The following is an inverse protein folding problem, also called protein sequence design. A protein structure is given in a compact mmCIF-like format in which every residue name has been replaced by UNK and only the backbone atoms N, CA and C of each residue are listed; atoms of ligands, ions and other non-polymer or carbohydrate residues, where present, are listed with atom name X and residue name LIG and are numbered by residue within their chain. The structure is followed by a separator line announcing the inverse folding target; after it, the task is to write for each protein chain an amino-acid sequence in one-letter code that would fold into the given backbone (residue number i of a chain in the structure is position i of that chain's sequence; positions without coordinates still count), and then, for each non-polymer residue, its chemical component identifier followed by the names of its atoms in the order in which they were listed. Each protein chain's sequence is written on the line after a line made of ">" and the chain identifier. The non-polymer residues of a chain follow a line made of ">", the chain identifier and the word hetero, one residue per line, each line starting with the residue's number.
data_IF_515335249053
#
_entry.id   IF_515335249053
#
_cell.length_a   1.000
_cell.length_b   1.000
_cell.length_c   1.000
_cell.angle_alpha   90.00
_cell.angle_beta   90.00
_cell.angle_gamma   90.00
#
_symmetry.space_group_name_H-M   'P 1'
#
loop_
_entity.id
_entity.type
_entity.pdbx_description
1 polymer ?
#
# COMPACT_ATOMS: atom_id res chain seq x y z
N UNK A 1 3.57 20.11 42.77
CA UNK A 1 4.67 19.87 41.81
C UNK A 1 4.79 18.56 41.56
N UNK A 2 4.89 17.88 40.28
CA UNK A 2 4.76 16.85 39.17
C UNK A 2 3.52 16.59 39.15
N UNK A 3 2.84 15.93 38.53
CA UNK A 3 3.00 15.56 37.19
C UNK A 3 2.17 15.09 36.56
N UNK A 4 0.80 15.71 35.51
CA UNK A 4 -0.40 14.96 35.04
C UNK A 4 -0.05 15.10 33.29
N UNK A 5 1.40 14.93 32.80
CA UNK A 5 1.39 14.61 31.44
C UNK A 5 0.44 13.02 31.37
N UNK A 6 -0.67 13.61 31.46
CA UNK A 6 -1.35 12.34 30.76
C UNK A 6 -1.00 12.21 28.96
N UNK A 7 -0.01 11.13 28.39
CA UNK A 7 0.25 11.02 27.43
C UNK A 7 -0.97 10.69 26.50
N UNK A 8 -1.80 11.96 26.05
CA UNK A 8 -2.89 11.39 25.31
C UNK A 8 -1.90 10.79 23.94
N UNK A 9 -2.25 9.55 23.37
CA UNK A 9 -2.01 8.60 22.07
C UNK A 9 -2.58 9.15 20.87
N UNK A 10 -2.09 10.14 20.32
CA UNK A 10 -3.09 10.66 19.37
C UNK A 10 -3.42 9.59 18.42
N UNK A 11 -4.87 9.08 18.08
CA UNK A 11 -5.08 7.89 17.31
C UNK A 11 -4.86 8.82 15.84
N UNK A 12 -4.38 7.74 15.19
CA UNK A 12 -3.83 7.90 13.71
C UNK A 12 -5.42 8.92 12.91
N UNK A 13 -4.79 9.74 12.25
CA UNK A 13 -6.15 10.45 11.78
C UNK A 13 -7.28 9.47 10.85
N UNK A 14 -8.03 9.72 10.40
CA UNK A 14 -8.86 8.90 9.40
C UNK A 14 -8.11 9.16 7.81
N UNK A 15 -7.23 10.19 7.13
CA UNK A 15 -6.44 9.86 6.48
C UNK A 15 -5.39 8.49 6.12
N UNK A 16 -4.74 8.30 7.37
CA UNK A 16 -3.62 6.92 7.67
C UNK A 16 -4.60 6.06 7.47
N UNK A 17 -5.71 5.51 7.54
CA UNK A 17 -6.51 4.38 7.74
C UNK A 17 -7.31 4.32 6.01
N UNK A 18 -7.44 5.02 5.43
CA UNK A 18 -7.74 5.10 4.02
C UNK A 18 -6.15 5.03 2.59
N UNK A 19 -5.25 5.39 3.35
CA UNK A 19 -4.27 5.20 2.78
C UNK A 19 -3.87 4.15 2.61
N UNK A 20 -3.96 3.38 3.92
CA UNK A 20 -3.06 2.08 4.31
C UNK A 20 -4.17 0.69 4.07
N UNK A 21 -5.62 0.99 3.58
CA UNK A 21 -6.24 0.30 2.72
C UNK A 21 -6.17 0.45 1.39
N UNK A 22 -6.14 1.10 0.67
CA UNK A 22 -5.99 1.55 -0.65
C UNK A 22 -4.41 0.74 -0.91
N UNK A 23 -3.64 1.21 -0.21
CA UNK A 23 -1.95 0.45 -0.36
C UNK A 23 -1.98 -1.06 -0.21
N UNK A 24 -3.21 -1.42 0.64
CA UNK A 24 -3.12 -3.17 0.48
C UNK A 24 -4.03 -3.15 -0.71
N UNK A 25 -5.31 -2.59 -1.70
CA UNK A 25 -5.75 -2.57 -1.93
C UNK A 25 -5.04 -2.78 -4.35
N UNK A 26 -3.98 -2.18 -3.92
CA UNK A 26 -3.10 -2.13 -4.74
C UNK A 26 -1.75 -2.69 -4.81
N UNK A 27 -1.35 -3.02 -3.59
CA UNK A 27 -0.57 -4.15 -3.55
C UNK A 27 -1.14 -5.83 -4.01
N UNK A 28 -2.36 -5.64 -3.63
CA UNK A 28 -3.13 -7.23 -3.47
C UNK A 28 -2.93 -7.46 -5.25
N UNK A 29 -3.93 -5.96 -5.95
CA UNK A 29 -3.80 -6.19 -6.88
C UNK A 29 -2.74 -6.34 -7.88
N UNK A 30 -1.43 -6.08 -7.71
CA UNK A 30 -0.27 -5.93 -8.00
C UNK A 30 0.11 -7.20 -7.75
N UNK A 31 -0.27 -8.15 -6.95
CA UNK A 31 0.41 -9.47 -6.52
C UNK A 31 -0.20 -10.35 -7.51
N UNK A 32 -1.72 -10.09 -7.80
CA UNK A 32 -2.57 -10.66 -8.82
C UNK A 32 -2.06 -10.80 -9.77
N UNK A 33 -1.72 -9.73 -10.42
CA UNK A 33 -1.28 -9.63 -11.95
C UNK A 33 -0.12 -10.42 -11.99
N UNK A 34 1.29 -9.56 -11.27
CA UNK A 34 2.34 -10.52 -11.40
C UNK A 34 1.93 -11.95 -10.92
N UNK A 35 0.83 -12.66 -10.70
CA UNK A 35 1.10 -14.22 -10.82
C UNK A 35 0.12 -14.69 -12.08
N UNK A 36 -0.87 -13.88 -12.23
CA UNK A 36 -1.05 -14.12 -13.81
C UNK A 36 -0.42 -14.21 -14.60
N UNK A 37 0.73 -12.95 -14.91
CA UNK A 37 2.16 -13.22 -16.00
C UNK A 37 2.58 -13.96 -15.38
N UNK A 38 3.07 -14.52 -14.43
CA UNK A 38 3.74 -15.73 -14.17
C UNK A 38 3.27 -17.32 -14.49
N UNK A 39 1.92 -17.18 -14.42
CA UNK A 39 1.18 -18.76 -14.91
C UNK A 39 1.09 -18.46 -16.01
N UNK A 40 0.90 -17.10 -17.05
CA UNK A 40 0.69 -17.30 -18.32
C UNK A 40 2.11 -17.63 -19.32
N UNK A 41 3.31 -16.96 -18.30
CA UNK A 41 4.39 -17.37 -19.13
C UNK A 41 4.86 -19.08 -18.80
N UNK A 42 4.77 -19.42 -18.05
CA UNK A 42 4.95 -21.21 -17.97
C UNK A 42 4.24 -21.51 -18.41
N UNK A 43 2.80 -21.50 -19.05
CA UNK A 43 2.05 -22.27 -20.08
C UNK A 43 2.62 -21.80 -21.13
N UNK A 44 3.16 -20.63 -21.51
CA UNK A 44 4.02 -20.09 -22.99
C UNK A 44 4.85 -21.13 -22.95
N UNK A 45 6.03 -20.98 -21.75
CA UNK A 45 7.06 -22.10 -22.05
C UNK A 45 6.50 -23.85 -22.23
N UNK A 46 5.66 -24.06 -21.49
CA UNK A 46 5.20 -24.88 -22.09
C UNK A 46 4.76 -25.39 -23.16
N UNK A 47 3.61 -24.76 -24.32
CA UNK A 47 3.21 -24.43 -24.80
C UNK A 47 4.62 -24.78 -25.98
N UNK A 48 5.77 -23.93 -25.95
CA UNK A 48 6.91 -23.87 -26.90
C UNK A 48 7.70 -25.41 -26.70
N UNK A 49 7.77 -25.98 -25.45
CA UNK A 49 8.33 -26.91 -25.47
C UNK A 49 7.78 -28.21 -26.05
N UNK A 50 6.09 -28.39 -25.81
CA UNK A 50 5.45 -29.42 -26.69
C UNK A 50 5.93 -28.97 -28.44
N UNK A 51 5.79 -27.87 -28.85
CA UNK A 51 6.20 -27.78 -30.05
C UNK A 51 7.52 -28.05 -30.48
N UNK A 52 8.34 -27.38 -30.15
CA UNK A 52 9.67 -27.94 -30.24
C UNK A 52 9.82 -29.49 -30.30
N UNK A 53 9.20 -29.80 -28.79
CA UNK A 53 9.44 -31.31 -28.75
C UNK A 53 8.48 -32.14 -30.10
N UNK A 54 7.35 -31.71 -30.57
CA UNK A 54 6.85 -32.43 -31.66
C UNK A 54 7.82 -32.12 -32.82
N UNK A 55 7.86 -31.22 -33.25
CA UNK A 55 8.90 -30.34 -34.51
C UNK A 55 10.29 -31.75 -34.39
N UNK A 56 10.97 -32.03 -33.92
CA UNK A 56 11.75 -32.63 -33.15
C UNK A 56 11.77 -34.00 -33.83
N UNK A 57 10.84 -34.72 -33.18
CA UNK A 57 10.23 -35.32 -32.97
C UNK A 57 9.52 -36.44 -34.13
N UNK A 58 8.76 -35.32 -35.14
CA UNK A 58 8.26 -35.76 -36.08
C UNK A 58 9.57 -35.50 -37.33
N UNK A 59 10.90 -34.67 -37.00
CA UNK A 59 11.71 -35.03 -38.22
C UNK A 59 12.54 -36.22 -37.81
N UNK A 60 13.05 -36.34 -36.53
CA UNK A 60 13.96 -37.45 -36.37
C UNK A 60 13.33 -38.85 -36.75
N UNK A 61 11.57 -39.18 -36.87
CA UNK A 61 10.78 -40.52 -37.09
C UNK A 61 10.62 -40.19 -38.79
N UNK A 62 10.91 -39.07 -39.59
CA UNK A 62 11.06 -38.85 -41.24
C UNK A 62 12.64 -39.28 -41.65
N UNK A 63 13.44 -38.69 -40.70
CA UNK A 63 14.22 -39.50 -40.81
C UNK A 63 14.74 -40.91 -40.61
N UNK A 64 14.25 -41.49 -39.48
CA UNK A 64 14.08 -42.89 -39.66
C UNK A 64 13.39 -43.61 -40.71
N UNK A 65 12.39 -43.35 -40.89
CA UNK A 65 11.44 -43.69 -42.28
C UNK A 65 12.33 -43.75 -43.57
N UNK A 66 12.93 -42.64 -43.97
CA UNK A 66 13.74 -42.40 -44.84
C UNK A 66 14.75 -43.47 -45.16
N UNK A 67 15.90 -43.47 -44.06
CA UNK A 67 16.58 -45.30 -43.84
C UNK A 67 15.85 -46.45 -43.73
N UNK A 68 14.48 -46.36 -43.54
CA UNK A 68 13.49 -47.86 -43.29
C UNK A 68 13.28 -48.16 -45.03
N UNK A 69 12.52 -47.22 -45.30
CA UNK A 69 11.67 -47.41 -46.57
C UNK A 69 11.89 -46.78 -47.44
N UNK A 70 13.04 -45.95 -47.57
CA UNK A 70 14.14 -45.09 -49.09
C UNK A 70 15.12 -45.80 -49.13
N UNK A 71 16.78 -45.92 -48.19
CA UNK A 71 18.05 -46.09 -48.47
C UNK A 71 17.96 -47.37 -47.85
N UNK A 72 17.53 -48.13 -47.09
CA UNK A 72 17.39 -50.05 -47.24
C UNK A 72 17.52 -50.92 -48.34
N UNK A 73 16.25 -50.23 -48.74
CA UNK A 73 15.45 -51.55 -49.22
C UNK A 73 16.45 -51.56 -50.94
N UNK A 74 16.44 -49.94 -51.34
CA UNK A 74 17.16 -49.67 -52.54
C UNK A 74 19.36 -50.15 -52.78
N UNK A 75 19.62 -49.79 -51.12
CA UNK A 75 21.29 -50.62 -50.79
C UNK A 75 20.85 -52.23 -50.75
N UNK A 76 20.24 -52.88 -50.29
CA UNK A 76 19.51 -54.28 -50.33
C UNK A 76 19.58 -54.98 -52.02
N UNK A 77 18.60 -54.30 -52.70
CA UNK A 77 18.70 -54.76 -53.80
C UNK A 77 19.84 -54.56 -54.62
N UNK A 78 20.55 -53.22 -54.45
CA UNK A 78 22.02 -53.25 -54.79
C UNK A 78 23.12 -54.31 -54.87
N UNK A 79 23.01 -54.72 -53.44
CA UNK A 79 24.00 -55.40 -53.07
C UNK A 79 24.04 -56.69 -52.78
N UNK A 80 22.82 -57.14 -53.04
CA UNK A 80 22.11 -58.77 -52.91
C UNK A 80 22.84 -59.66 -53.66
N UNK A 81 23.57 -59.21 -54.93
CA UNK A 81 24.11 -60.33 -55.60
C UNK A 81 25.72 -60.35 -55.24
N UNK A 82 26.67 -59.21 -54.17
CA UNK A 82 27.54 -59.42 -54.11
C UNK A 82 28.20 -59.22 -52.78
N UNK A 83 26.62 -59.21 -52.06
CA UNK A 83 27.18 -58.83 -50.58
C UNK A 83 26.87 -60.28 -49.63
N UNK A 84 27.73 -60.61 -48.70
CA UNK A 84 28.04 -61.93 -47.85
C UNK A 84 26.96 -61.47 -47.24
N UNK A 85 25.95 -62.90 -46.74
CA UNK A 85 24.80 -63.58 -45.42
C UNK A 85 25.36 -62.76 -44.90
N UNK A 86 26.37 -63.31 -44.24
CA UNK A 86 27.17 -62.99 -43.05
C UNK A 86 27.54 -61.18 -42.58
N UNK A 87 27.85 -60.18 -43.90
CA UNK A 87 28.05 -59.14 -43.55
C UNK A 87 26.92 -57.80 -43.01
N UNK A 88 26.98 -57.26 -42.11
CA UNK A 88 25.93 -56.46 -41.10
C UNK A 88 27.46 -54.84 -41.16
N UNK A 89 26.72 -53.87 -41.69
CA UNK A 89 27.31 -52.60 -40.91
C UNK A 89 25.59 -51.46 -40.60
N UNK A 90 26.24 -51.53 -38.98
CA UNK A 90 25.42 -50.61 -38.42
C UNK A 90 25.04 -49.05 -39.15
N UNK A 91 25.75 -48.50 -39.62
CA UNK A 91 25.49 -47.57 -40.51
C UNK A 91 24.50 -46.69 -41.75
N UNK A 92 24.14 -48.41 -42.38
CA UNK A 92 22.68 -48.11 -43.05
C UNK A 92 22.09 -49.05 -43.04
N UNK A 93 22.41 -50.53 -42.48
CA UNK A 93 21.67 -51.29 -42.33
C UNK A 93 20.97 -51.30 -41.27
N UNK A 94 21.14 -50.23 -40.13
CA UNK A 94 20.40 -49.88 -38.43
C UNK A 94 19.94 -48.77 -38.61
N UNK A 95 18.46 -48.44 -38.78
CA UNK A 95 17.96 -47.16 -38.91
C UNK A 95 18.25 -46.35 -37.70
N UNK A 96 18.07 -46.91 -36.71
CA UNK A 96 18.08 -46.39 -35.26
C UNK A 96 19.51 -46.03 -34.74
N UNK A 97 20.35 -47.15 -35.38
CA UNK A 97 21.98 -46.82 -35.25
C UNK A 97 22.11 -45.17 -36.06
N UNK A 98 22.03 -44.72 -37.29
CA UNK A 98 21.89 -43.87 -38.18
C UNK A 98 21.36 -42.82 -37.05
N UNK A 99 20.05 -42.51 -36.86
CA UNK A 99 19.24 -41.62 -36.39
C UNK A 99 20.13 -40.81 -34.76
N UNK A 100 20.52 -42.29 -34.00
CA UNK A 100 21.73 -41.97 -32.85
C UNK A 100 23.01 -41.37 -33.64
N UNK A 101 23.52 -41.67 -34.70
CA UNK A 101 24.64 -40.83 -34.79
C UNK A 101 24.19 -39.66 -35.47
N UNK A 102 23.12 -39.24 -36.09
CA UNK A 102 22.44 -37.89 -35.95
C UNK A 102 22.23 -37.45 -34.65
N UNK A 103 21.73 -37.70 -34.15
CA UNK A 103 21.32 -36.89 -32.73
C UNK A 103 23.08 -36.36 -32.17
N UNK A 104 24.03 -37.38 -32.18
CA UNK A 104 25.10 -37.08 -31.59
C UNK A 104 25.48 -35.86 -32.20
N UNK A 105 25.81 -35.80 -33.68
CA UNK A 105 26.23 -34.51 -34.38
C UNK A 105 24.84 -33.13 -34.11
N UNK A 106 23.49 -33.17 -34.02
CA UNK A 106 22.92 -32.37 -33.62
C UNK A 106 22.97 -32.05 -32.34
N UNK A 107 23.53 -32.92 -31.29
CA UNK A 107 24.19 -32.12 -29.98
C UNK A 107 25.41 -31.56 -29.87
N UNK A 108 26.31 -31.69 -30.87
CA UNK A 108 27.71 -30.76 -31.23
C UNK A 108 27.28 -29.70 -31.29
N UNK A 109 26.19 -29.54 -32.29
CA UNK A 109 25.74 -28.38 -33.11
C UNK A 109 24.73 -27.38 -31.93
N UNK A 110 23.88 -28.55 -31.37
CA UNK A 110 23.39 -27.29 -30.10
C UNK A 110 23.21 -28.15 -28.83
N UNK A 111 23.29 -27.49 -27.75
CA UNK A 111 23.58 -27.62 -26.14
C UNK A 111 22.33 -26.99 -25.63
N UNK A 112 21.34 -27.20 -25.78
CA UNK A 112 20.52 -26.82 -25.49
C UNK A 112 19.89 -27.98 -24.34
N UNK A 113 20.25 -28.93 -24.11
CA UNK A 113 19.77 -29.99 -23.32
C UNK A 113 18.78 -31.32 -23.35
N UNK A 114 18.82 -31.08 -24.79
CA UNK A 114 17.52 -32.14 -25.71
C UNK A 114 17.91 -33.32 -25.29
N UNK A 115 17.23 -34.04 -24.64
CA UNK A 115 16.87 -35.94 -24.51
C UNK A 115 16.45 -36.38 -25.73
N UNK A 116 17.00 -36.67 -26.99
CA UNK A 116 16.16 -38.25 -27.67
C UNK A 116 16.81 -39.39 -27.72
N UNK A 117 16.02 -40.27 -27.85
CA UNK A 117 15.77 -41.91 -27.81
C UNK A 117 15.19 -42.59 -28.53
N UNK A 118 15.36 -43.44 -29.18
CA UNK A 118 14.50 -44.61 -29.30
C UNK A 118 14.96 -45.16 -28.52
N UNK A 119 14.01 -45.52 -27.83
CA UNK A 119 13.94 -46.79 -26.97
C UNK A 119 13.44 -47.93 -27.03
N UNK A 120 13.77 -49.22 -26.61
CA UNK A 120 13.58 -50.48 -26.86
C UNK A 120 13.42 -51.35 -25.77
N UNK A 121 12.78 -52.54 -25.41
CA UNK A 121 12.79 -53.20 -24.43
C UNK A 121 13.69 -54.18 -25.08
N UNK A 122 14.86 -54.61 -24.59
CA UNK A 122 16.02 -55.90 -24.67
C UNK A 122 16.47 -54.83 -26.18
N UNK A 123 17.22 -53.87 -26.00
CA UNK A 123 17.34 -53.15 -27.13
C UNK A 123 19.01 -54.17 -27.63
N UNK A 124 19.28 -53.77 -28.76
CA UNK A 124 20.35 -54.14 -29.48
C UNK A 124 21.41 -53.69 -28.53
N UNK A 125 21.25 -52.09 -29.06
CA UNK A 125 22.59 -51.42 -28.31
C UNK A 125 22.36 -51.05 -27.25
N UNK A 126 22.75 -51.05 -25.90
CA UNK A 126 22.44 -50.72 -24.70
C UNK A 126 21.89 -49.24 -24.35
N UNK A 127 22.31 -48.39 -25.19
CA UNK A 127 22.15 -47.18 -25.22
C UNK A 127 20.82 -46.60 -25.59
N UNK A 128 20.27 -47.87 -26.36
CA UNK A 128 18.67 -47.71 -26.44
C UNK A 128 17.86 -48.23 -26.00
N UNK A 129 18.82 -49.14 -24.55
CA UNK A 129 17.79 -49.59 -23.66
C UNK A 129 16.28 -48.77 -23.05
N UNK A 130 15.12 -49.14 -22.86
CA UNK A 130 14.45 -48.45 -22.83
C UNK A 130 14.17 -48.37 -21.05
N UNK A 131 14.07 -47.12 -20.41
CA UNK A 131 14.36 -47.13 -18.60
C UNK A 131 12.81 -47.15 -18.42
N UNK A 132 12.50 -47.56 -17.20
CA UNK A 132 11.68 -48.04 -16.31
C UNK A 132 9.90 -47.15 -16.92
N UNK A 133 10.32 -45.83 -17.23
CA UNK A 133 9.02 -44.93 -18.10
C UNK A 133 8.41 -45.36 -19.15
N UNK A 134 9.81 -45.70 -20.25
CA UNK A 134 9.84 -45.85 -21.33
C UNK A 134 9.30 -47.25 -21.54
N UNK A 135 9.61 -48.26 -20.66
CA UNK A 135 9.34 -49.65 -21.08
C UNK A 135 7.92 -49.63 -20.40
N UNK A 136 6.94 -49.35 -19.48
CA UNK A 136 5.49 -49.00 -19.44
C UNK A 136 4.69 -48.60 -20.46
N UNK A 137 5.49 -47.35 -21.32
CA UNK A 137 4.78 -47.00 -22.35
C UNK A 137 4.62 -47.99 -23.42
N UNK A 138 6.08 -48.99 -23.68
CA UNK A 138 5.72 -49.93 -24.99
C UNK A 138 5.09 -50.86 -24.54
N UNK A 139 5.06 -51.25 -23.31
CA UNK A 139 3.97 -52.69 -23.03
C UNK A 139 2.59 -52.55 -23.13
N UNK A 140 2.05 -50.86 -22.91
CA UNK A 140 0.53 -50.25 -22.78
C UNK A 140 0.37 -50.56 -24.49
N UNK A 141 1.65 -49.76 -25.52
CA UNK A 141 1.37 -50.32 -26.96
C UNK A 141 1.18 -51.31 -27.22
N UNK A 142 1.62 -52.21 -26.68
CA UNK A 142 1.25 -53.61 -27.70
C UNK A 142 -0.54 -53.88 -26.90
N UNK A 143 -1.26 -53.36 -26.02
CA UNK A 143 -2.27 -53.85 -25.34
C UNK A 143 -2.86 -52.87 -26.17
N UNK A 144 -2.79 -51.32 -26.34
CA UNK A 144 -4.19 -50.34 -27.01
C UNK A 144 -3.40 -49.75 -28.73
N UNK A 145 -3.90 -50.60 -29.73
CA UNK A 145 -3.12 -49.91 -30.74
C UNK A 145 -3.97 -48.30 -31.06
N UNK A 146 -4.46 -47.77 -30.44
CA UNK A 146 -4.75 -46.31 -30.48
C UNK A 146 -3.91 -45.71 -29.78
N UNK A 147 -3.13 -45.70 -29.23
CA UNK A 147 -2.18 -45.10 -28.07
C UNK A 147 -1.24 -44.97 -28.89
N UNK A 148 -0.63 -43.20 -29.55
CA UNK A 148 -0.13 -43.29 -30.49
C UNK A 148 1.22 -42.41 -29.97
N UNK A 149 1.10 -41.67 -28.75
CA UNK A 149 1.83 -40.89 -28.06
C UNK A 149 1.22 -40.09 -26.67
N UNK A 150 2.17 -40.46 -25.62
CA UNK A 150 1.65 -39.59 -24.10
C UNK A 150 2.82 -38.46 -24.19
N UNK A 151 2.36 -37.39 -23.42
CA UNK A 151 3.12 -36.58 -22.84
C UNK A 151 2.76 -35.67 -21.79
N UNK A 152 3.70 -35.39 -20.93
CA UNK A 152 3.80 -35.27 -19.91
C UNK A 152 4.88 -34.05 -19.36
N UNK A 153 4.72 -33.46 -18.14
CA UNK A 153 5.80 -33.38 -17.42
C UNK A 153 6.95 -34.03 -16.46
N UNK A 154 7.73 -34.40 -16.34
CA UNK A 154 8.70 -35.09 -15.46
C UNK A 154 9.32 -34.22 -14.54
N UNK A 155 9.74 -34.43 -13.49
CA UNK A 155 10.79 -34.41 -12.70
C UNK A 155 12.43 -35.35 -12.77
N UNK A 156 12.96 -35.12 -12.59
CA UNK A 156 14.52 -36.14 -13.14
C UNK A 156 15.69 -35.45 -12.87
N UNK A 157 16.21 -35.87 -11.83
CA UNK A 157 16.62 -35.55 -10.49
C UNK A 157 17.21 -33.88 -10.57
N UNK A 158 16.30 -33.31 -10.36
CA UNK A 158 15.59 -32.12 -9.57
C UNK A 158 15.53 -31.47 -11.02
N UNK A 159 15.50 -31.60 -12.40
CA UNK A 159 14.97 -30.51 -13.60
C UNK A 159 13.69 -31.23 -13.84
N UNK A 160 12.97 -30.43 -14.28
CA UNK A 160 11.43 -30.46 -15.03
C UNK A 160 12.05 -30.45 -16.66
N UNK A 161 11.47 -31.22 -16.87
CA UNK A 161 11.51 -31.93 -18.34
C UNK A 161 9.92 -32.13 -19.13
N UNK A 162 9.64 -31.49 -19.87
CA UNK A 162 8.05 -31.64 -21.09
C UNK A 162 8.80 -33.04 -21.74
N UNK A 163 8.29 -34.36 -21.41
CA UNK A 163 8.69 -35.67 -22.15
C UNK A 163 7.20 -36.07 -23.05
N UNK A 164 7.81 -36.11 -24.08
CA UNK A 164 6.82 -37.08 -24.75
C UNK A 164 7.01 -38.08 -25.44
N UNK A 165 6.86 -39.51 -25.19
CA UNK A 165 6.59 -40.53 -25.53
C UNK A 165 5.41 -40.77 -27.08
N UNK A 166 6.37 -41.83 -27.89
CA UNK A 166 5.40 -41.83 -29.41
C UNK A 166 5.82 -43.05 -29.96
N UNK A 167 5.00 -43.80 -30.17
CA UNK A 167 4.69 -45.04 -30.79
C UNK A 167 5.81 -45.20 -31.96
N UNK A 168 6.70 -46.44 -31.52
CA UNK A 168 7.80 -46.54 -32.53
C UNK A 168 7.42 -46.98 -33.79
N UNK A 169 7.82 -47.90 -34.77
CA UNK A 169 7.48 -48.83 -36.09
C UNK A 169 7.69 -49.92 -35.35
N UNK A 170 6.00 -50.70 -35.84
CA UNK A 170 6.19 -52.10 -35.59
C UNK A 170 7.12 -52.87 -35.94
N UNK A 171 7.42 -54.28 -35.90
CA UNK A 171 8.29 -55.44 -36.24
C UNK A 171 7.64 -55.65 -37.61
N UNK A 172 7.87 -55.55 -38.93
CA UNK A 172 8.02 -55.64 -40.30
C UNK A 172 8.09 -57.40 -40.19
N UNK A 173 7.82 -58.12 -41.65
CA UNK A 173 8.75 -59.26 -42.07
C UNK A 173 10.14 -58.88 -42.16
N UNK A 174 9.99 -57.81 -42.82
CA UNK A 174 12.01 -57.22 -43.35
C UNK A 174 12.52 -57.44 -41.88
N UNK A 175 12.34 -56.74 -40.68
CA UNK A 175 12.91 -56.85 -39.87
C UNK A 175 13.65 -58.03 -38.94
N UNK A 176 12.80 -58.99 -39.39
CA UNK A 176 12.76 -61.00 -38.61
C UNK A 176 14.01 -61.24 -39.34
N UNK A 177 14.68 -60.69 -40.70
CA UNK A 177 16.02 -60.73 -41.19
C UNK A 177 16.91 -60.76 -39.95
N UNK A 178 16.78 -59.92 -39.45
CA UNK A 178 17.97 -59.92 -37.85
C UNK A 178 17.33 -59.89 -36.51
N UNK A 179 15.97 -59.79 -36.52
CA UNK A 179 15.72 -59.77 -35.18
C UNK A 179 14.84 -61.10 -34.64
N UNK A 180 15.00 -62.34 -35.63
CA UNK A 180 14.19 -63.02 -35.60
C UNK A 180 15.26 -64.31 -34.38
N UNK A 181 16.10 -65.43 -34.85
CA UNK A 181 16.60 -65.99 -34.22
C UNK A 181 18.10 -65.56 -34.60
N UNK A 182 19.10 -66.13 -33.61
CA UNK A 182 20.52 -65.80 -33.34
C UNK A 182 21.25 -66.06 -34.96
N UNK A 183 20.47 -67.78 -34.90
CA UNK A 183 21.05 -68.18 -36.43
C UNK A 183 20.97 -68.17 -37.48
N UNK A 184 19.55 -67.17 -37.65
CA UNK A 184 19.21 -66.69 -38.83
C UNK A 184 19.99 -64.91 -39.36
N UNK A 185 20.34 -64.70 -38.11
CA UNK A 185 21.04 -63.20 -37.93
C UNK A 185 22.25 -63.24 -39.14
N UNK A 186 22.76 -62.24 -39.71
CA UNK A 186 24.02 -61.98 -40.25
C UNK A 186 24.81 -62.08 -39.23
N UNK A 187 26.46 -62.85 -39.54
CA UNK A 187 26.68 -63.65 -38.46
C UNK A 187 27.84 -62.25 -37.80
N UNK A 188 27.95 -61.06 -38.54
CA UNK A 188 28.49 -60.28 -38.20
C UNK A 188 28.05 -59.61 -37.08
N UNK A 189 26.57 -59.29 -37.40
CA UNK A 189 25.87 -58.53 -36.37
C UNK A 189 25.62 -59.42 -34.83
N UNK A 190 25.54 -60.69 -35.09
CA UNK A 190 25.64 -61.19 -33.89
C UNK A 190 26.91 -61.16 -33.26
N UNK A 191 28.36 -61.46 -33.46
CA UNK A 191 29.49 -61.08 -33.10
C UNK A 191 29.83 -60.14 -32.75
N UNK A 192 29.28 -58.69 -33.05
CA UNK A 192 28.92 -57.60 -33.06
C UNK A 192 28.36 -57.05 -31.43
N UNK A 193 26.80 -57.55 -31.87
CA UNK A 193 26.36 -57.28 -30.64
C UNK A 193 26.07 -58.68 -29.43
N UNK A 194 26.42 -59.51 -29.68
CA UNK A 194 26.11 -60.92 -28.63
C UNK A 194 24.54 -61.95 -29.43
N UNK A 195 24.00 -62.52 -28.66
CA UNK A 195 23.29 -63.55 -29.49
C UNK A 195 21.93 -62.92 -28.50
N UNK A 196 21.72 -62.29 -27.38
CA UNK A 196 20.93 -62.37 -26.12
C UNK A 196 20.27 -61.15 -26.10
N UNK A 197 20.28 -60.07 -27.43
CA UNK A 197 19.65 -59.09 -27.00
C UNK A 197 18.71 -58.89 -28.62
N UNK A 198 17.32 -58.28 -28.11
CA UNK A 198 16.79 -57.67 -29.62
C UNK A 198 16.81 -58.81 -30.52
N UNK A 199 16.33 -60.19 -29.80
CA UNK A 199 15.98 -61.54 -30.81
C UNK A 199 14.53 -61.92 -30.24
N UNK A 200 14.27 -63.32 -30.68
CA UNK A 200 12.96 -63.70 -30.57
C UNK A 200 11.56 -62.65 -30.57
N UNK A 201 11.94 -61.68 -31.71
CA UNK A 201 10.81 -60.91 -32.41
C UNK A 201 9.76 -61.49 -32.81
N UNK A 202 8.17 -60.70 -33.18
CA UNK A 202 6.92 -61.14 -33.50
C UNK A 202 6.73 -60.12 -34.91
N UNK A 203 6.25 -60.48 -36.10
CA UNK A 203 5.56 -59.37 -36.57
C UNK A 203 4.44 -58.86 -36.26
N UNK A 204 4.09 -58.04 -36.52
CA UNK A 204 3.09 -56.99 -35.62
C UNK A 204 3.94 -56.08 -34.10
N UNK A 205 4.45 -57.28 -33.37
CA UNK A 205 5.08 -56.64 -32.28
C UNK A 205 5.42 -55.11 -32.05
N UNK A 206 5.42 -54.43 -31.01
CA UNK A 206 6.31 -52.86 -30.69
C UNK A 206 6.75 -53.08 -29.78
N UNK A 207 8.43 -53.01 -30.02
CA UNK A 207 9.48 -53.29 -29.29
C UNK A 207 10.00 -51.78 -29.00
N UNK A 208 9.65 -50.79 -29.46
CA UNK A 208 9.94 -49.33 -29.12
C UNK A 208 9.03 -48.46 -29.56
N UNK A 209 9.38 -46.96 -28.75
CA UNK A 209 8.83 -46.27 -28.85
C UNK A 209 10.36 -44.71 -29.00
N UNK A 210 9.77 -43.65 -29.32
CA UNK A 210 10.52 -42.80 -29.26
C UNK A 210 10.69 -41.75 -28.04
N UNK A 211 11.30 -41.54 -27.33
CA UNK A 211 11.49 -40.66 -26.54
C UNK A 211 12.21 -39.31 -26.48
N UNK A 212 11.45 -37.99 -26.17
CA UNK A 212 12.04 -36.71 -26.44
C UNK A 212 11.87 -36.13 -25.16
N UNK A 213 13.07 -35.48 -24.62
CA UNK A 213 12.47 -34.59 -23.55
C UNK A 213 13.50 -33.51 -23.71
N UNK A 214 12.43 -32.44 -23.10
CA UNK A 214 12.61 -30.74 -23.44
C UNK A 214 12.91 -29.88 -22.00
N UNK A 215 14.02 -29.99 -21.90
CA UNK A 215 13.97 -28.62 -20.85
C UNK A 215 13.05 -27.73 -20.61
N UNK A 216 13.11 -27.63 -18.90
CA UNK A 216 11.62 -26.63 -18.87
C UNK A 216 12.29 -26.18 -17.51
N UNK A 217 12.92 -26.43 -16.81
CA UNK A 217 13.83 -25.60 -15.78
C UNK A 217 14.11 -24.34 -16.01
N UNK A 218 14.97 -24.33 -17.28
CA UNK A 218 15.97 -23.05 -17.58
C UNK A 218 14.82 -21.68 -18.35
N UNK A 219 13.36 -22.74 -18.81
CA UNK A 219 12.25 -21.41 -19.48
C UNK A 219 11.18 -21.15 -18.11
N UNK A 220 11.08 -21.79 -17.29
CA UNK A 220 10.17 -21.96 -15.78
C UNK A 220 11.67 -20.45 -15.06
N UNK A 221 12.79 -21.06 -14.91
CA UNK A 221 13.52 -20.18 -14.53
C UNK A 221 13.71 -18.53 -15.48
N UNK A 222 13.41 -18.43 -16.28
CA UNK A 222 13.40 -17.26 -17.09
C UNK A 222 12.10 -16.42 -16.98
N UNK A 223 10.92 -17.25 -16.40
CA UNK A 223 9.58 -16.52 -16.45
C UNK A 223 9.62 -15.98 -14.81
N UNK A 224 10.18 -17.08 -14.04
CA UNK A 224 10.66 -16.51 -12.37
C UNK A 224 11.64 -15.50 -12.23
N UNK A 225 12.48 -15.26 -13.27
CA UNK A 225 13.34 -13.87 -13.27
C UNK A 225 12.64 -12.86 -13.87
N UNK A 226 11.97 -13.14 -14.63
CA UNK A 226 11.12 -12.12 -15.60
C UNK A 226 9.72 -11.28 -14.47
N UNK A 227 9.06 -12.32 -13.53
CA UNK A 227 7.90 -11.74 -12.45
C UNK A 227 8.89 -11.01 -11.16
N UNK A 228 9.86 -11.49 -11.07
CA UNK A 228 10.41 -10.64 -10.04
C UNK A 228 11.06 -9.51 -10.53
N UNK A 229 11.70 -9.58 -11.70
CA UNK A 229 11.70 -8.16 -12.18
C UNK A 229 10.57 -7.34 -12.35
N UNK A 230 9.66 -7.35 -12.58
CA UNK A 230 8.42 -6.96 -12.74
C UNK A 230 7.60 -6.39 -11.05
N UNK A 231 7.88 -7.51 -10.33
CA UNK A 231 7.54 -7.15 -8.75
C UNK A 231 8.03 -5.87 -8.32
N UNK A 232 9.79 -5.71 -8.74
CA UNK A 232 10.62 -4.80 -8.26
C UNK A 232 10.20 -3.45 -8.82
N UNK A 233 9.68 -3.57 -10.36
CA UNK A 233 9.12 -1.90 -11.44
C UNK A 233 7.90 -1.47 -10.43
N UNK A 234 6.95 -2.76 -10.00
CA UNK A 234 5.37 -2.56 -9.27
C UNK A 234 6.17 -2.13 -7.80
N UNK A 235 6.72 -2.74 -7.34
CA UNK A 235 6.58 -2.04 -6.06
C UNK A 235 7.91 -0.60 -5.82
N UNK A 236 9.03 -0.43 -6.81
CA UNK A 236 9.25 0.93 -7.22
C UNK A 236 8.16 2.47 -7.39
N UNK A 237 7.46 1.54 -8.33
CA UNK A 237 6.26 2.55 -9.04
C UNK A 237 5.26 3.34 -7.94
N UNK A 238 4.74 2.13 -7.12
CA UNK A 238 4.09 2.06 -5.83
C UNK A 238 4.87 3.24 -4.79
N UNK A 239 6.27 3.21 -4.34
CA UNK A 239 6.78 3.34 -3.58
C UNK A 239 6.62 4.89 -4.21
N UNK A 240 7.20 5.48 -5.01
CA UNK A 240 7.25 6.43 -5.62
C UNK A 240 5.40 7.32 -5.82
N UNK A 241 4.71 6.75 -6.12
CA UNK A 241 3.43 7.23 -6.29
C UNK A 241 3.34 7.61 -4.91
N UNK A 242 3.09 6.93 -3.92
CA UNK A 242 2.75 6.85 -2.42
C UNK A 242 3.92 8.16 -1.71
N UNK A 243 4.94 8.54 -2.17
CA UNK A 243 5.70 9.44 -1.94
C UNK A 243 5.46 10.46 -2.38
N UNK A 244 4.94 10.84 -3.33
CA UNK A 244 4.22 11.86 -4.24
C UNK A 244 3.27 12.15 -3.69
N UNK A 245 1.91 11.15 -3.77
CA UNK A 245 1.01 11.21 -2.59
C UNK A 245 1.09 12.11 -1.94
N UNK A 246 2.26 11.39 -0.70
CA UNK A 246 2.66 12.09 0.03
C UNK A 246 3.14 13.56 0.50
N UNK A 247 3.97 13.85 -0.34
CA UNK A 247 4.56 15.38 -0.40
C UNK A 247 2.89 16.20 -0.55
N UNK A 248 2.19 15.91 -1.80
CA UNK A 248 0.95 16.59 -1.99
C UNK A 248 0.00 16.88 -1.14
N UNK A 249 -0.44 15.65 -0.23
CA UNK A 249 -1.28 15.63 1.06
C UNK A 249 -0.57 16.17 2.06
N UNK A 250 0.79 16.54 2.17
CA UNK A 250 1.09 17.25 3.37
C UNK A 250 1.25 18.87 2.92
N UNK A 251 1.95 18.92 1.58
CA UNK A 251 1.77 20.36 1.13
C UNK A 251 0.54 20.93 0.50
N UNK A 252 -0.30 20.58 0.54
CA UNK A 252 -1.97 21.25 -0.38
C UNK A 252 -2.63 20.81 0.86
N UNK A 253 -3.12 20.07 1.49
CA UNK A 253 -4.38 19.85 2.73
C UNK A 253 -3.48 19.94 4.31
N UNK A 254 -2.59 19.13 4.74
CA UNK A 254 -2.07 19.56 5.74
C UNK A 254 -1.44 20.30 6.49
N UNK A 255 -0.70 20.82 5.65
CA UNK A 255 -0.06 22.43 6.03
C UNK A 255 -0.97 23.50 5.84
N UNK A 256 -1.66 23.68 5.19
CA UNK A 256 -3.14 24.96 5.03
C UNK A 256 -3.92 24.95 6.23
N UNK A 257 -4.41 23.78 6.52
CA UNK A 257 -5.02 23.49 7.53
C UNK A 257 -4.08 23.77 8.90
N UNK A 258 -3.41 23.04 9.23
CA UNK A 258 -2.43 23.42 10.01
C UNK A 258 -1.84 25.20 10.45
N UNK A 259 -1.57 25.86 8.95
CA UNK A 259 -1.70 27.56 9.66
C UNK A 259 -2.82 28.00 10.14
N UNK A 260 -3.82 27.84 9.37
CA UNK A 260 -5.33 28.47 9.76
C UNK A 260 -5.94 28.02 10.99
N UNK A 261 -5.81 26.86 11.58
CA UNK A 261 -6.00 26.70 12.96
C UNK A 261 -5.17 27.27 13.71
N UNK A 262 -3.65 26.94 14.01
CA UNK A 262 -2.91 27.72 14.42
C UNK A 262 -3.03 29.03 14.31
N UNK A 263 -3.18 29.85 13.56
CA UNK A 263 -3.54 31.32 13.51
C UNK A 263 -5.00 31.58 14.31
N UNK A 264 -5.67 31.03 13.70
CA UNK A 264 -7.07 31.23 14.32
C UNK A 264 -7.08 31.13 16.06
N UNK A 265 -6.45 29.80 16.49
CA UNK A 265 -6.06 30.05 17.83
C UNK A 265 -5.55 30.82 18.58
N UNK A 266 -4.18 31.65 17.73
CA UNK A 266 -3.81 32.64 18.54
C UNK A 266 -4.26 33.96 18.95
N UNK A 267 -5.25 34.21 17.54
CA UNK A 267 -6.22 35.43 17.49
C UNK A 267 -7.57 35.27 18.29
N UNK A 268 -8.33 33.92 18.67
CA UNK A 268 -9.04 33.49 19.74
C UNK A 268 -8.61 33.49 21.55
N UNK A 269 -7.61 33.40 21.78
CA UNK A 269 -6.68 33.48 22.56
C UNK A 269 -5.94 34.81 23.31
N UNK A 270 -5.99 35.87 22.32
CA UNK A 270 -5.53 37.16 22.45
C UNK A 270 -6.20 38.50 21.57
N UNK A 271 -6.90 39.09 22.80
CA UNK A 271 -7.77 39.92 22.07
C UNK A 271 -6.85 40.96 21.41
N UNK A 272 -5.54 41.33 21.58
CA UNK A 272 -4.57 42.05 21.35
C UNK A 272 -4.21 41.75 19.59
N UNK A 273 -4.89 40.44 19.40
CA UNK A 273 -4.19 40.35 17.57
C UNK A 273 -5.67 40.05 16.88
N UNK A 274 -7.39 40.51 17.65
CA UNK A 274 -8.34 40.41 16.88
C UNK A 274 -8.11 41.66 15.91
N UNK A 275 -8.46 41.12 14.78
CA UNK A 275 -8.16 41.95 13.36
C UNK A 275 -6.93 41.84 12.29
N UNK A 276 -6.45 40.65 12.81
CA UNK A 276 -5.31 40.15 12.42
C UNK A 276 -5.63 39.59 11.03
N UNK A 277 -5.27 39.25 10.16
CA UNK A 277 -5.12 38.52 8.74
C UNK A 277 -4.75 36.93 8.31
N UNK A 278 -5.16 36.24 8.47
CA UNK A 278 -4.99 34.60 8.05
C UNK A 278 -4.46 34.92 6.24
N UNK A 279 -3.01 34.29 5.67
CA UNK A 279 -3.14 34.94 4.82
C UNK A 279 -3.35 33.27 3.88
N UNK A 280 -4.32 33.80 2.60
CA UNK A 280 -4.81 33.14 1.85
C UNK A 280 -3.82 32.11 1.29
N UNK A 281 -4.51 30.54 1.55
CA UNK A 281 -4.22 29.49 0.77
C UNK A 281 -4.57 29.32 -0.79
N UNK A 282 -3.00 28.48 -1.13
CA UNK A 282 -3.45 28.09 -2.88
C UNK A 282 -4.59 27.84 -3.00
N UNK A 283 -5.46 26.93 -2.78
CA UNK A 283 -5.77 26.33 -3.25
C UNK A 283 -7.50 27.15 -2.72
N UNK A 284 -8.78 27.21 -3.37
CA UNK A 284 -9.75 28.23 -3.66
C UNK A 284 -10.56 27.94 -2.52
N UNK A 285 -10.85 26.70 -2.14
CA UNK A 285 -11.78 26.26 -0.61
C UNK A 285 -11.19 26.64 0.36
N UNK A 286 -10.14 26.18 0.91
CA UNK A 286 -9.39 26.89 2.09
C UNK A 286 -9.32 28.62 1.48
N UNK A 287 -8.68 29.43 0.65
CA UNK A 287 -8.65 30.36 0.42
C UNK A 287 -10.67 31.24 0.53
N UNK A 288 -11.35 30.85 0.72
CA UNK A 288 -12.60 31.00 0.92
C UNK A 288 -13.00 31.09 2.57
N UNK A 289 -12.27 30.27 3.15
CA UNK A 289 -12.45 29.87 4.43
C UNK A 289 -11.58 30.76 5.10
N UNK A 290 -10.67 31.04 4.64
CA UNK A 290 -9.75 32.16 5.45
C UNK A 290 -10.39 33.72 5.04
N UNK A 291 -10.55 33.74 3.76
CA UNK A 291 -10.98 35.20 3.59
C UNK A 291 -12.75 35.35 4.63
N UNK A 292 -13.34 34.28 4.56
CA UNK A 292 -14.45 34.12 6.20
C UNK A 292 -14.21 34.42 7.21
N UNK A 293 -12.82 33.76 7.85
CA UNK A 293 -12.19 33.97 8.81
C UNK A 293 -11.52 35.44 9.20
N UNK A 294 -11.22 35.81 8.34
CA UNK A 294 -10.69 37.49 8.46
C UNK A 294 -11.57 38.77 8.20
N UNK A 295 -12.59 38.42 7.53
CA UNK A 295 -13.86 39.31 7.53
C UNK A 295 -14.93 38.91 8.91
N UNK A 296 -14.59 38.13 9.57
CA UNK A 296 -15.37 37.63 11.03
C UNK A 296 -14.18 38.42 11.80
N UNK A 297 -13.27 38.13 12.04
CA UNK A 297 -11.95 38.93 12.64
C UNK A 297 -11.69 40.32 12.36
N UNK A 298 -12.14 40.92 11.60
CA UNK A 298 -12.45 42.41 11.25
C UNK A 298 -13.75 42.93 12.08
N UNK A 299 -14.86 42.44 11.92
CA UNK A 299 -16.14 43.07 12.04
C UNK A 299 -16.09 42.78 14.04
N UNK A 300 -15.32 41.78 14.57
CA UNK A 300 -15.57 41.60 15.90
C UNK A 300 -14.44 42.59 16.49
N UNK A 301 -13.21 42.91 15.64
CA UNK A 301 -12.50 44.07 16.28
C UNK A 301 -12.97 45.59 16.24
N UNK A 302 -14.42 45.49 15.11
CA UNK A 302 -14.73 46.77 15.39
C UNK A 302 -15.47 46.78 16.13
N UNK A 303 -16.67 46.05 16.22
CA UNK A 303 -17.55 45.72 17.41
C UNK A 303 -16.61 45.94 18.79
N UNK A 304 -15.94 45.55 19.13
CA UNK A 304 -15.01 45.95 20.33
C UNK A 304 -14.88 47.03 20.56
N UNK A 305 -13.81 47.83 19.16
CA UNK A 305 -13.49 49.45 19.26
C UNK A 305 -14.34 49.67 19.71
N UNK A 306 -15.59 49.38 19.27
CA UNK A 306 -17.00 50.73 19.28
C UNK A 306 -17.46 50.55 20.60
N UNK A 307 -17.74 49.14 21.30
CA UNK A 307 -18.05 48.96 22.55
C UNK A 307 -17.21 49.53 23.20
N UNK A 308 -16.30 49.44 23.92
CA UNK A 308 -14.83 50.45 24.07
C UNK A 308 -15.64 52.00 24.68
N UNK A 309 -15.48 52.66 23.40
CA UNK A 309 -15.85 53.93 23.13
C UNK A 309 -17.13 53.96 23.60
N UNK A 310 -17.86 53.37 23.33
CA UNK A 310 -19.10 53.80 24.40
C UNK A 310 -19.17 53.53 25.80
N UNK A 311 -18.56 52.58 26.28
CA UNK A 311 -17.74 52.29 27.55
C UNK A 311 -17.78 53.31 28.15
N UNK A 312 -16.32 53.80 27.12
CA UNK A 312 -16.08 55.47 27.88
C UNK A 312 -16.94 56.30 27.90
N UNK A 313 -17.34 56.46 26.85
CA UNK A 313 -18.41 57.65 26.86
C UNK A 313 -19.83 57.69 27.76
N UNK A 314 -20.28 56.36 28.57
CA UNK A 314 -21.21 55.93 29.48
C UNK A 314 -20.51 56.64 30.90
N UNK A 315 -18.84 56.37 31.05
CA UNK A 315 -18.39 56.00 32.18
C UNK A 315 -18.35 57.77 32.37
N UNK A 316 -17.68 58.38 31.43
CA UNK A 316 -17.55 60.26 31.43
C UNK A 316 -19.13 60.77 31.52
N UNK A 317 -20.06 60.36 30.76
CA UNK A 317 -21.23 61.14 31.44
C UNK A 317 -21.85 60.43 32.70
N UNK A 318 -21.52 58.93 33.08
CA UNK A 318 -22.02 58.50 34.42
C UNK A 318 -20.97 59.72 35.64
N UNK A 319 -19.48 59.68 35.36
CA UNK A 319 -19.11 60.33 36.20
C UNK A 319 -19.23 61.77 36.38
N UNK A 320 -19.81 62.82 35.52
CA UNK A 320 -20.20 64.12 35.37
C UNK A 320 -21.52 64.36 36.02
N UNK A 321 -22.15 63.42 35.70
CA UNK A 321 -23.40 63.27 36.77
C UNK A 321 -23.82 62.94 37.87
N UNK A 322 -22.87 62.35 38.39
CA UNK A 322 -22.47 61.97 39.96
C UNK A 322 -21.62 63.27 40.51
N UNK A 323 -21.33 63.97 40.00
CA UNK A 323 -20.39 64.94 39.88
C UNK A 323 -21.58 65.84 40.35
N UNK A 324 -22.34 65.99 39.48
CA UNK A 324 -23.67 67.27 39.39
C UNK A 324 -24.81 66.96 40.80
N UNK A 325 -24.80 65.90 40.71
CA UNK A 325 -25.39 65.31 41.60
C UNK A 325 -24.75 65.04 43.43
N UNK A 326 -23.46 65.42 43.25
CA UNK A 326 -22.56 65.68 44.61
C UNK A 326 -23.20 66.85 44.74
N UNK A 327 -23.25 67.98 43.78
CA UNK A 327 -23.02 69.45 43.94
C UNK A 327 -24.56 70.30 44.23
N UNK A 328 -25.58 69.06 44.13
CA UNK A 328 -27.19 69.45 44.33
C UNK A 328 -26.86 68.33 45.91
N UNK A 329 -26.39 68.28 46.46
CA UNK A 329 -26.45 67.74 47.53
C UNK A 329 -25.74 68.64 48.50
N UNK A 330 -24.40 69.08 48.26
CA UNK A 330 -23.63 70.07 48.98
C UNK A 330 -24.54 71.32 48.73
N UNK A 331 -25.46 71.55 48.37
CA UNK A 331 -25.70 72.74 47.69
C UNK A 331 -27.52 72.89 48.91
N UNK A 332 -27.60 71.93 49.01
CA UNK A 332 -28.97 70.97 49.65
C UNK A 332 -28.12 71.00 51.20
N UNK A 333 -27.02 70.53 51.83
CA UNK A 333 -26.42 71.04 52.91
C UNK A 333 -26.46 72.68 52.86
N UNK A 334 -25.93 73.00 52.53
CA UNK A 334 -25.73 74.81 52.73
C UNK A 334 -27.13 75.40 53.29
N UNK A 335 -28.12 75.37 52.10
CA UNK A 335 -29.63 75.56 52.64
C UNK A 335 -30.13 75.56 53.92
N UNK A 336 -30.07 73.95 54.09
CA UNK A 336 -30.46 73.40 54.96
C UNK A 336 -29.51 74.03 56.47
N UNK A 337 -28.32 74.91 56.21
CA UNK A 337 -27.23 75.31 57.49
C UNK A 337 -28.01 76.30 57.75
N UNK A 338 -29.28 77.41 56.91
CA UNK A 338 -29.21 78.38 57.76
C UNK A 338 -30.28 78.94 58.65
N UNK A 339 -30.22 79.21 59.62
CA UNK A 339 -31.10 79.30 61.01
C UNK A 339 -31.96 80.56 60.63
N UNK A 340 -33.24 81.11 60.83
CA UNK A 340 -33.68 82.13 60.42
C UNK A 340 -33.80 82.93 61.34
N UNK A 341 -32.74 83.65 62.07
CA UNK A 341 -33.36 84.38 63.40
C UNK A 341 -33.64 85.70 63.15
N UNK A 342 -34.50 86.43 64.49
CA UNK A 342 -35.21 87.37 64.48
C UNK A 342 -34.01 88.66 64.21
N UNK A 343 -34.04 89.38 64.21
CA UNK A 343 -33.07 90.73 63.99
C UNK A 343 -33.20 91.25 65.54
N UNK A 344 -34.33 91.18 66.22
CA UNK A 344 -34.83 92.29 67.28
C UNK A 344 -34.82 91.50 68.19
N UNK A 345 -35.84 90.14 68.47
CA UNK A 345 -35.79 89.67 69.39
C UNK A 345 -34.82 88.20 69.52
N UNK A 346 -33.92 88.02 68.60
CA UNK A 346 -33.04 86.91 68.46
C UNK A 346 -34.12 85.59 68.90
N UNK A 347 -35.22 85.19 68.94
CA UNK A 347 -36.03 84.23 67.96
C UNK A 347 -35.61 83.44 66.65
N UNK A 348 -35.62 82.11 66.83
CA UNK A 348 -35.36 81.44 65.87
C UNK A 348 -36.65 81.11 65.30
N UNK A 349 -36.48 81.07 63.85
CA UNK A 349 -38.19 80.62 63.03
C UNK A 349 -38.21 78.82 62.32
N UNK A 350 -38.87 78.32 63.15
CA UNK A 350 -39.13 76.44 62.92
C UNK A 350 -39.54 76.42 61.08
N UNK A 351 -39.00 75.47 60.70
CA UNK A 351 -40.11 74.64 59.43
C UNK A 351 -41.40 74.58 59.32
N UNK A 352 -41.89 75.16 60.54
CA UNK A 352 -43.24 74.70 60.53
C UNK A 352 -44.06 76.79 60.44
N UNK A 353 -43.03 77.28 60.88
CA UNK A 353 -42.67 79.00 60.88
C UNK A 353 -43.60 79.37 62.34
N UNK A 354 -43.63 78.79 63.02
CA UNK A 354 -43.47 79.91 64.26
C UNK A 354 -41.67 80.40 65.05
N UNK A 355 -41.88 80.79 65.81
CA UNK A 355 -40.43 81.49 66.29
C UNK A 355 -40.69 81.25 68.24
N UNK A 356 -39.43 80.51 68.11
CA UNK A 356 -39.08 79.70 69.22
C UNK A 356 -37.71 80.54 69.61
N UNK A 357 -37.54 80.87 71.25
CA UNK A 357 -36.39 81.08 71.51
C UNK A 357 -35.53 80.27 71.28
N UNK A 358 -34.44 80.64 70.90
CA UNK A 358 -32.87 80.02 70.50
C UNK A 358 -32.20 79.04 71.24
N UNK A 359 -32.18 78.87 72.43
CA UNK A 359 -32.06 77.90 73.56
C UNK A 359 -33.05 76.31 73.31
N UNK A 360 -34.15 76.79 73.33
CA UNK A 360 -35.19 75.88 73.21
C UNK A 360 -35.13 75.21 71.61
N UNK A 361 -35.19 76.28 70.44
CA UNK A 361 -34.94 76.21 69.29
C UNK A 361 -33.89 75.00 68.87
N UNK A 362 -31.95 75.20 69.84
CA UNK A 362 -31.20 74.13 68.76
C UNK A 362 -30.94 73.19 70.47
N UNK A 363 -31.91 73.18 71.51
CA UNK A 363 -32.23 71.93 72.06
C UNK A 363 -33.14 70.76 71.82
N UNK A 364 -33.98 71.02 70.84
CA UNK A 364 -34.87 70.56 70.27
C UNK A 364 -34.26 70.19 69.07
N UNK A 365 -33.41 70.68 68.29
CA UNK A 365 -33.04 70.52 66.91
C UNK A 365 -31.20 69.77 67.02
N UNK A 366 -30.84 69.23 67.89
CA UNK A 366 -29.44 69.43 68.35
C UNK A 366 -29.13 68.56 69.31
N UNK A 367 -27.89 67.98 69.98
CA UNK A 367 -27.56 66.87 70.60
C UNK A 367 -26.94 68.61 72.11
N UNK A 368 -27.26 69.72 71.54
CA UNK A 368 -26.53 70.79 72.87
C UNK A 368 -27.76 70.61 73.87
N UNK A 369 -26.93 70.72 75.04
CA UNK A 369 -27.62 70.63 76.21
C UNK A 369 -27.31 72.31 77.00
N UNK A 370 -27.93 73.24 77.50
CA UNK A 370 -27.95 74.70 77.87
C UNK A 370 -27.71 74.59 79.20
N UNK A 371 -26.71 74.78 80.15
CA UNK A 371 -26.64 75.03 81.24
C UNK A 371 -26.18 76.52 81.45
N UNK A 372 -27.15 77.15 82.31
CA UNK A 372 -27.83 78.66 82.96
C UNK A 372 -26.39 79.19 83.96
N UNK A 373 -25.45 79.91 83.73
CA UNK A 373 -24.44 80.21 84.52
C UNK A 373 -24.73 82.27 83.94
N UNK A 374 -24.10 82.73 85.21
CA UNK A 374 -24.13 84.48 84.86
C UNK A 374 -22.56 84.61 84.55
N UNK A 375 -22.22 85.67 83.68
CA UNK A 375 -20.63 85.76 83.33
C UNK A 375 -20.26 86.48 84.20
N UNK A 376 -18.90 86.55 84.87
CA UNK A 376 -18.48 87.42 85.85
C UNK A 376 -19.06 89.39 85.64
N UNK A 377 -19.15 89.61 84.09
CA UNK A 377 -19.40 91.02 83.97
C UNK A 377 -21.05 91.45 84.21
N UNK A 378 -21.96 90.16 84.00
CA UNK A 378 -23.78 90.24 84.20
C UNK A 378 -23.56 89.95 85.71
N UNK A 379 -22.51 89.19 86.64
CA UNK A 379 -23.33 88.88 87.61
C UNK A 379 -22.65 90.41 88.71
N UNK A 380 -21.49 91.50 87.92
CA UNK A 380 -21.42 92.05 88.65
C UNK A 380 -21.70 93.14 88.10
N UNK A 381 -22.79 93.52 87.13
CA UNK A 381 -24.02 94.45 87.08
C UNK A 381 -25.18 94.43 87.23
N UNK A 382 -25.56 93.29 87.48
CA UNK A 382 -26.96 92.68 88.58
C UNK A 382 -26.76 92.07 89.53
N UNK A 383 -25.63 91.65 89.91
CA UNK A 383 -25.65 91.17 91.19
C UNK A 383 -24.37 91.26 92.33
N UNK A 384 -24.19 92.58 91.87
CA UNK A 384 -22.92 93.26 92.49
C UNK A 384 -22.73 92.74 94.19
N UNK A 385 -23.91 92.45 94.99
CA UNK A 385 -23.85 92.01 96.39
C UNK A 385 -23.46 91.01 96.46
N UNK A 386 -23.39 89.67 95.53
CA UNK A 386 -23.22 88.24 95.48
C UNK A 386 -21.46 88.29 95.07
N UNK A 387 -20.96 89.19 94.75
CA UNK A 387 -19.30 89.41 94.61
C UNK A 387 -18.60 89.14 95.92
N UNK A 388 -18.62 87.77 96.31
CA UNK A 388 -17.26 87.04 97.08
C UNK A 388 -15.90 87.98 96.46
N UNK A 389 -15.00 88.00 97.80
CA UNK A 389 -13.61 88.29 97.24
C UNK A 389 -12.66 87.18 96.65
#
# INVERSE_FOLDING_TARGET
>A
MIDHQKKNKRRPGLGIYLNFGLAVVFAGAATYLVNVIHTQEQQQALFEAETKAKILLDRNLATHAYFSHTLKPKVFALTEPVRSDSYFDPSWMSSTHAVREIDKHFKALNDEGYYYKECAINARSPENEADAFEKAFIEELNGDPELKYRSLIRNLDGAFYYVTLRRGEVMEESCLRCHSTPDKAPKHLVGLYGPERSFNRRANEVVSAISIRVPLSDAYAKADRFSRYLSKIFISTLLLLFAVQYVVYRFVILGPITRLKNKALEISENDGLLGEEIPLPITREFGEMASAFNTMSHKLRNQFDHLEEKVEERTRELKAANRELQKALDEIKTLKGIVPICMHCKEIRDDKGYWNQLEKFISDHSEAQFSHSICDKCLEKHYPEYKEE
#
